data_IF_275243082160
#
_entry.id   IF_275243082160
#
_cell.length_a   1.000
_cell.length_b   1.000
_cell.length_c   1.000
_cell.angle_alpha   90.00
_cell.angle_beta   90.00
_cell.angle_gamma   90.00
#
_symmetry.space_group_name_H-M   'P 1'
#
loop_
_entity.id
_entity.type
_entity.pdbx_description
1 polymer ?
#
# COMPACT_ATOMS: atom_id res chain seq x y z
N UNK A 1 -20.64 11.67 18.05
CA UNK A 1 -19.53 11.64 18.67
C UNK A 1 -20.32 10.40 19.38
N UNK A 2 -19.87 9.05 19.27
CA UNK A 2 -20.07 7.95 20.17
C UNK A 2 -18.73 7.60 21.04
N UNK A 3 -18.29 7.82 22.35
CA UNK A 3 -17.41 7.39 22.60
C UNK A 3 -17.54 5.77 23.26
N UNK A 4 -16.31 5.04 22.26
CA UNK A 4 -16.31 3.56 23.08
C UNK A 4 -15.40 3.79 24.27
N UNK A 5 -16.52 3.16 24.97
CA UNK A 5 -15.60 3.18 26.27
C UNK A 5 -14.32 1.72 25.89
N UNK A 6 -13.39 1.85 25.90
CA UNK A 6 -12.41 1.19 25.63
C UNK A 6 -12.41 0.78 27.32
N UNK A 7 -12.70 -0.57 27.27
CA UNK A 7 -12.71 -1.67 28.96
C UNK A 7 -11.17 -1.50 28.68
N UNK A 8 -10.50 -0.69 30.03
CA UNK A 8 -9.44 -1.01 30.63
C UNK A 8 -9.18 -2.55 30.83
N UNK A 9 -8.46 -3.23 29.33
CA UNK A 9 -7.77 -4.31 30.22
C UNK A 9 -6.70 -4.29 31.13
N UNK A 10 -6.55 -5.74 31.92
CA UNK A 10 -5.77 -5.11 33.21
C UNK A 10 -4.97 -5.00 32.33
N UNK A 11 -3.51 -4.71 32.41
CA UNK A 11 -2.01 -4.05 32.04
C UNK A 11 -1.46 -5.48 32.75
N UNK A 12 -1.58 -6.29 32.15
CA UNK A 12 -0.72 -8.08 32.57
C UNK A 12 -0.30 -8.28 31.61
N UNK A 13 0.78 -9.80 31.84
CA UNK A 13 1.13 -10.10 30.46
C UNK A 13 -0.33 -10.77 30.18
N UNK A 14 -0.91 -11.27 30.83
CA UNK A 14 -2.21 -12.48 30.32
C UNK A 14 -3.32 -11.60 29.76
N UNK A 15 -3.49 -10.33 30.04
CA UNK A 15 -4.52 -9.20 29.71
C UNK A 15 -4.03 -8.50 28.65
N UNK A 16 -2.87 -8.31 28.28
CA UNK A 16 -2.19 -7.43 27.09
C UNK A 16 -2.42 -8.55 25.78
N UNK A 17 -1.74 -9.52 26.13
CA UNK A 17 -2.78 -10.74 25.13
C UNK A 17 -3.36 -11.11 25.30
N UNK A 18 -4.71 -11.38 25.48
CA UNK A 18 -6.03 -11.17 25.68
C UNK A 18 -6.57 -9.95 24.66
N UNK A 19 -6.24 -8.84 25.00
CA UNK A 19 -6.24 -7.52 24.31
C UNK A 19 -6.53 -7.46 22.90
N UNK A 20 -4.74 -7.76 22.89
CA UNK A 20 -4.54 -8.41 21.20
C UNK A 20 -5.64 -8.56 20.28
N UNK A 21 -5.37 -10.10 20.98
CA UNK A 21 -6.02 -11.04 20.09
C UNK A 21 -7.34 -10.86 20.11
N UNK A 22 -8.51 -10.15 21.12
CA UNK A 22 -9.87 -9.45 21.10
C UNK A 22 -9.63 -8.38 19.95
N UNK A 23 -8.91 -7.31 20.17
CA UNK A 23 -9.06 -6.53 19.10
C UNK A 23 -8.38 -7.26 17.72
N UNK A 24 -7.88 -8.45 17.07
CA UNK A 24 -7.78 -8.98 15.90
C UNK A 24 -8.81 -9.40 15.88
N UNK A 25 -9.81 -9.99 16.59
CA UNK A 25 -10.89 -11.31 16.37
C UNK A 25 -11.91 -9.90 15.84
N UNK A 26 -12.30 -9.40 16.67
CA UNK A 26 -13.45 -8.25 16.42
C UNK A 26 -12.89 -7.04 15.11
N UNK A 27 -11.90 -7.01 14.43
CA UNK A 27 -11.91 -5.88 13.79
C UNK A 27 -10.97 -6.36 12.37
N UNK A 28 -10.25 -7.17 12.58
CA UNK A 28 -9.56 -8.24 10.90
C UNK A 28 -9.95 -8.64 10.38
N UNK A 29 -10.26 -8.22 8.75
CA UNK A 29 -11.33 -8.36 8.04
C UNK A 29 -10.84 -9.41 6.88
N UNK A 30 -9.86 -10.23 7.06
CA UNK A 30 -9.56 -11.21 6.11
C UNK A 30 -9.35 -12.87 7.21
N UNK A 31 -10.20 -13.05 8.05
CA UNK A 31 -9.74 -14.40 8.43
C UNK A 31 -10.12 -15.51 7.63
N UNK A 32 -11.49 -15.43 7.21
CA UNK A 32 -12.23 -16.31 5.79
C UNK A 32 -11.47 -16.55 4.89
N UNK A 33 -11.20 -15.14 4.35
CA UNK A 33 -10.03 -15.21 2.89
C UNK A 33 -9.05 -15.89 3.28
N UNK A 34 -8.11 -15.82 4.29
CA UNK A 34 -6.97 -16.60 4.93
C UNK A 34 -7.02 -17.89 4.55
N UNK A 35 -8.29 -18.40 5.56
CA UNK A 35 -8.19 -19.58 6.33
C UNK A 35 -8.19 -19.73 7.46
N UNK A 36 -7.78 -18.54 8.34
CA UNK A 36 -7.11 -18.47 10.15
C UNK A 36 -8.27 -19.00 10.75
N UNK A 37 -8.25 -19.98 11.47
CA UNK A 37 -9.24 -20.09 12.20
C UNK A 37 -8.59 -19.59 13.61
N UNK A 38 -8.43 -18.38 14.44
CA UNK A 38 -8.17 -17.01 14.95
C UNK A 38 -8.23 -18.12 16.56
N UNK A 39 -9.76 -18.69 16.94
CA UNK A 39 -9.72 -19.52 18.21
C UNK A 39 -8.45 -20.33 18.41
N UNK A 40 -8.20 -21.40 16.93
CA UNK A 40 -7.13 -22.18 17.12
C UNK A 40 -6.38 -21.51 17.77
N UNK A 41 -5.59 -20.60 16.50
CA UNK A 41 -4.42 -19.40 17.23
C UNK A 41 -4.35 -18.92 18.36
N UNK A 42 -5.49 -19.22 19.08
CA UNK A 42 -5.19 -18.07 20.27
C UNK A 42 -4.92 -19.41 21.39
N UNK A 43 -5.84 -20.49 21.14
CA UNK A 43 -5.41 -22.15 21.91
C UNK A 43 -4.16 -22.30 21.93
N UNK A 44 -3.37 -22.46 20.43
CA UNK A 44 -2.02 -22.35 20.24
C UNK A 44 -1.02 -21.76 21.00
N UNK A 45 -1.21 -20.09 21.26
CA UNK A 45 -0.40 -19.29 21.29
C UNK A 45 -0.51 -18.80 23.24
N UNK A 46 -1.99 -18.96 24.05
CA UNK A 46 -2.27 -18.71 24.84
C UNK A 46 -1.16 -19.17 26.10
N UNK A 47 -0.96 -20.54 25.97
CA UNK A 47 0.07 -21.27 27.01
C UNK A 47 1.48 -20.68 26.83
N UNK A 48 1.94 -20.39 25.98
CA UNK A 48 3.02 -19.50 25.63
C UNK A 48 3.14 -18.15 25.59
N UNK A 49 2.18 -17.06 26.11
CA UNK A 49 1.98 -15.96 26.75
C UNK A 49 1.74 -16.04 28.14
N UNK A 50 1.23 -17.02 28.73
CA UNK A 50 1.27 -17.67 29.76
C UNK A 50 2.65 -17.95 30.81
N UNK A 51 3.63 -18.45 30.08
CA UNK A 51 5.20 -18.38 30.27
C UNK A 51 5.98 -17.27 30.28
N UNK A 52 5.42 -16.14 29.55
CA UNK A 52 6.30 -15.04 29.76
C UNK A 52 6.51 -13.84 30.96
N UNK A 53 7.70 -13.34 31.28
CA UNK A 53 7.64 -12.84 32.55
C UNK A 53 8.18 -11.57 32.14
N UNK A 54 8.51 -11.26 31.00
CA UNK A 54 8.66 -10.12 30.47
C UNK A 54 8.06 -9.77 29.54
N UNK A 55 7.58 -8.64 29.66
CA UNK A 55 7.29 -7.50 27.98
C UNK A 55 7.17 -7.66 26.89
N UNK A 56 9.31 -7.87 26.46
CA UNK A 56 9.63 -8.53 25.47
C UNK A 56 9.31 -9.91 25.10
N UNK A 57 9.61 -10.69 26.25
CA UNK A 57 8.87 -11.98 25.62
C UNK A 57 7.57 -12.01 25.05
N UNK A 58 6.74 -11.61 25.72
CA UNK A 58 5.29 -11.24 25.35
C UNK A 58 5.32 -10.73 24.38
N UNK A 59 5.92 -9.82 23.65
CA UNK A 59 5.95 -9.11 22.20
C UNK A 59 6.01 -10.18 21.31
N UNK A 60 7.25 -10.60 21.58
CA UNK A 60 7.67 -12.23 20.69
C UNK A 60 6.85 -12.68 20.46
N UNK A 61 6.02 -13.53 21.54
CA UNK A 61 4.90 -14.49 21.38
C UNK A 61 3.82 -13.73 20.44
N UNK A 62 3.19 -12.32 20.93
CA UNK A 62 2.75 -11.97 20.10
C UNK A 62 3.04 -11.54 18.79
N UNK A 63 3.75 -11.32 18.26
CA UNK A 63 4.46 -11.01 16.73
C UNK A 63 4.01 -12.35 16.00
N UNK A 64 4.52 -13.64 16.61
CA UNK A 64 4.72 -14.40 15.65
C UNK A 64 3.04 -15.06 16.02
N UNK A 65 2.03 -15.07 16.73
CA UNK A 65 0.78 -14.81 16.61
C UNK A 65 -0.07 -14.42 15.43
N UNK A 66 0.65 -13.08 15.58
CA UNK A 66 0.29 -11.98 14.13
C UNK A 66 0.90 -12.32 13.11
N UNK A 67 1.94 -12.99 12.88
CA UNK A 67 2.32 -13.62 11.43
C UNK A 67 1.75 -15.05 10.54
N UNK A 68 0.85 -15.38 11.81
CA UNK A 68 -0.48 -16.22 11.48
C UNK A 68 -1.39 -16.11 10.35
N UNK A 69 -1.54 -14.89 10.60
CA UNK A 69 -2.43 -13.71 9.54
C UNK A 69 -1.87 -13.71 8.31
N UNK A 70 -0.72 -13.77 8.27
CA UNK A 70 0.54 -13.49 6.51
C UNK A 70 0.63 -12.18 6.17
N UNK A 71 0.45 -11.38 7.01
CA UNK A 71 -0.40 -9.55 6.62
C UNK A 71 0.51 -9.01 6.66
N UNK A 72 1.31 -8.01 5.72
CA UNK A 72 1.83 -6.89 5.46
C UNK A 72 1.74 -5.91 6.32
N UNK A 73 -0.23 -5.75 6.34
CA UNK A 73 -0.80 -4.43 7.02
C UNK A 73 -0.74 -4.58 8.69
N UNK A 74 -0.72 -5.69 8.91
CA UNK A 74 -0.74 -6.03 10.44
C UNK A 74 0.57 -5.94 11.23
N UNK A 75 1.02 -4.72 11.80
CA UNK A 75 2.15 -4.28 12.73
C UNK A 75 1.84 -4.62 14.25
N UNK A 76 2.73 -4.94 15.32
CA UNK A 76 2.80 -4.57 16.33
C UNK A 76 3.99 -3.75 16.58
N UNK A 77 3.91 -2.65 18.00
CA UNK A 77 4.67 -1.81 18.02
C UNK A 77 4.56 -1.66 19.71
N UNK A 78 5.62 -1.77 20.34
CA UNK A 78 6.22 -1.68 21.33
C UNK A 78 7.09 -0.27 21.63
N UNK A 79 7.46 0.37 22.85
CA UNK A 79 8.38 1.29 23.03
C UNK A 79 10.09 0.54 22.14
N UNK A 80 10.28 -0.77 22.50
CA UNK A 80 11.53 -1.12 22.13
C UNK A 80 11.61 -2.15 21.29
N UNK A 81 10.55 -2.23 20.62
CA UNK A 81 10.46 -3.05 19.00
C UNK A 81 9.34 -3.12 18.02
N UNK A 82 9.58 -3.17 16.88
CA UNK A 82 8.39 -2.89 15.83
C UNK A 82 8.61 -4.38 15.16
N UNK A 83 6.99 -4.89 15.18
CA UNK A 83 7.45 -6.25 14.38
C UNK A 83 5.82 -6.29 13.38
N UNK A 84 6.64 -6.84 11.84
CA UNK A 84 5.45 -7.05 10.75
C UNK A 84 6.03 -8.06 9.82
N UNK A 85 4.64 -8.92 9.42
CA UNK A 85 4.98 -9.90 8.54
C UNK A 85 6.00 -9.74 7.13
N UNK A 86 7.22 -10.11 7.03
CA UNK A 86 7.84 -9.88 5.87
C UNK A 86 8.15 -10.40 4.79
N UNK A 87 7.60 -12.03 4.88
CA UNK A 87 7.35 -12.94 4.47
C UNK A 87 6.82 -13.29 2.76
N UNK A 88 5.59 -11.82 3.00
CA UNK A 88 4.88 -11.17 1.57
C UNK A 88 5.96 -10.95 0.25
N UNK A 89 6.90 -10.35 0.92
CA UNK A 89 8.29 -9.82 -0.08
C UNK A 89 9.44 -10.76 -0.30
N UNK A 90 9.84 -10.70 1.09
CA UNK A 90 11.47 -11.19 1.79
C UNK A 90 11.46 -13.10 1.28
N UNK A 91 10.62 -13.50 0.62
CA UNK A 91 10.95 -15.30 0.30
C UNK A 91 10.93 -14.66 -1.65
N UNK A 92 10.79 -13.73 -2.02
CA UNK A 92 11.21 -13.60 -3.31
C UNK A 92 12.65 -13.08 -4.04
N UNK A 93 12.84 -13.54 -4.73
CA UNK A 93 13.88 -12.95 -5.36
C UNK A 93 14.05 -10.85 -5.86
N UNK A 94 14.74 -10.32 -5.70
CA UNK A 94 14.96 -8.91 -5.66
C UNK A 94 15.07 -8.77 -7.09
N UNK A 95 14.55 -8.32 -7.84
CA UNK A 95 14.33 -8.06 -9.34
C UNK A 95 14.21 -6.42 -9.70
N UNK A 96 14.64 -5.72 -8.68
CA UNK A 96 14.67 -4.48 -9.38
C UNK A 96 15.94 -3.28 -8.51
N UNK A 97 16.92 -2.62 -8.89
CA UNK A 97 17.83 -1.81 -8.10
C UNK A 97 17.71 -0.56 -9.18
N UNK A 98 17.14 0.25 -8.40
CA UNK A 98 17.26 1.70 -8.62
C UNK A 98 18.53 2.27 -9.29
N UNK A 99 19.35 1.77 -8.50
CA UNK A 99 20.66 2.46 -9.02
C UNK A 99 21.30 1.96 -10.23
N UNK A 100 20.91 0.92 -10.94
CA UNK A 100 21.00 -0.08 -12.19
C UNK A 100 20.20 0.85 -13.05
N UNK A 101 18.96 1.02 -12.68
CA UNK A 101 18.19 2.31 -13.91
C UNK A 101 18.67 3.36 -13.97
N UNK A 102 19.10 3.92 -12.99
CA UNK A 102 19.73 5.83 -13.55
C UNK A 102 21.07 5.34 -13.69
N UNK A 103 21.83 4.69 -13.33
CA UNK A 103 23.45 4.31 -14.39
C UNK A 103 23.17 3.94 -15.87
N UNK A 104 22.02 2.96 -15.98
CA UNK A 104 22.60 2.06 -17.46
C UNK A 104 21.25 2.73 -18.48
N UNK A 105 20.18 2.95 -17.97
CA UNK A 105 18.89 3.77 -18.61
C UNK A 105 18.94 5.27 -18.85
N UNK A 106 19.26 5.96 -17.75
CA UNK A 106 18.93 7.36 -17.56
C UNK A 106 20.21 8.08 -17.77
N UNK A 107 21.77 7.21 -17.59
CA UNK A 107 22.92 7.87 -17.74
C UNK A 107 23.16 8.89 -16.41
N UNK A 108 22.42 8.44 -15.08
CA UNK A 108 22.43 9.80 -14.58
C UNK A 108 22.18 10.89 -15.00
N UNK A 109 21.52 11.20 -15.84
CA UNK A 109 20.87 12.53 -16.51
C UNK A 109 19.17 12.62 -16.11
N UNK A 110 19.14 12.54 -14.79
CA UNK A 110 17.75 12.69 -14.65
C UNK A 110 16.94 14.60 -14.07
N UNK A 111 15.59 14.92 -14.13
CA UNK A 111 15.17 15.53 -13.65
C UNK A 111 14.66 15.26 -12.30
N UNK A 112 13.90 16.23 -11.64
CA UNK A 112 13.15 16.06 -10.50
C UNK A 112 11.96 17.00 -10.38
N UNK A 113 11.04 16.82 -9.71
CA UNK A 113 9.81 17.57 -9.35
C UNK A 113 9.04 16.45 -8.30
N UNK A 114 9.00 17.57 -7.15
CA UNK A 114 9.02 17.06 -5.71
C UNK A 114 9.43 15.69 -5.35
N UNK A 115 8.66 14.64 -5.63
CA UNK A 115 9.30 13.19 -5.26
C UNK A 115 9.25 12.47 -6.53
N UNK A 116 8.89 12.78 -7.64
CA UNK A 116 9.26 12.36 -9.23
C UNK A 116 10.73 12.38 -9.67
N UNK A 117 11.46 11.07 -9.72
CA UNK A 117 12.52 11.34 -10.97
C UNK A 117 12.25 10.94 -12.15
N UNK A 118 12.28 11.65 -13.12
CA UNK A 118 12.10 11.98 -14.52
C UNK A 118 13.05 11.91 -15.68
N UNK A 119 13.02 11.44 -16.66
CA UNK A 119 13.96 11.79 -18.09
C UNK A 119 13.19 11.59 -19.28
N UNK A 120 13.55 11.54 -20.03
CA UNK A 120 13.34 11.70 -21.63
C UNK A 120 14.19 10.61 -22.21
N UNK A 121 13.52 9.69 -22.72
CA UNK A 121 14.41 7.93 -23.05
C UNK A 121 14.79 8.29 -24.32
N UNK A 122 15.35 7.75 -24.98
CA UNK A 122 15.42 7.07 -26.47
C UNK A 122 14.48 7.02 -27.06
N UNK A 123 13.85 7.84 -28.79
CA UNK A 123 12.77 7.53 -29.02
C UNK A 123 11.97 8.02 -28.70
N UNK A 124 12.16 9.12 -27.88
CA UNK A 124 10.67 10.03 -27.30
C UNK A 124 9.67 9.14 -26.63
N UNK A 125 10.19 8.21 -25.49
CA UNK A 125 9.39 7.65 -24.23
C UNK A 125 9.80 8.28 -23.08
N UNK A 126 8.96 8.88 -22.19
CA UNK A 126 8.96 9.63 -20.94
C UNK A 126 9.26 8.43 -19.67
N UNK A 127 10.39 8.47 -18.68
CA UNK A 127 10.28 7.66 -17.94
C UNK A 127 9.98 8.25 -16.40
N UNK A 128 9.05 7.86 -15.59
CA UNK A 128 8.68 8.80 -14.54
C UNK A 128 8.63 7.25 -13.58
N UNK A 129 9.77 7.91 -12.36
CA UNK A 129 9.97 6.95 -10.98
C UNK A 129 9.45 7.71 -10.09
N UNK A 130 8.38 6.81 -9.04
CA UNK A 130 7.57 7.21 -7.90
C UNK A 130 8.22 6.42 -6.53
N UNK A 131 8.85 6.72 -5.71
CA UNK A 131 9.29 5.56 -4.89
C UNK A 131 8.35 5.53 -3.80
N UNK A 132 7.51 5.85 -3.33
CA UNK A 132 6.64 6.12 -1.96
C UNK A 132 5.62 7.09 -2.18
N UNK A 133 4.39 6.33 -2.00
CA UNK A 133 3.05 7.52 -2.27
C UNK A 133 3.24 7.94 -0.79
N UNK A 134 3.68 7.95 0.51
CA UNK A 134 3.74 8.74 1.59
C UNK A 134 4.53 9.96 1.33
N UNK A 135 5.45 9.96 -0.14
CA UNK A 135 5.61 11.74 -0.33
C UNK A 135 5.01 12.41 -1.16
N UNK A 136 4.64 13.13 -0.98
CA UNK A 136 3.57 13.91 -1.49
C UNK A 136 4.11 14.63 -2.80
N UNK A 137 2.81 14.75 -3.98
CA UNK A 137 3.31 15.24 -5.22
C UNK A 137 1.77 16.42 -5.17
N UNK A 138 2.50 17.43 -5.93
CA UNK A 138 1.89 18.31 -6.00
C UNK A 138 1.10 18.15 -7.33
N UNK A 139 -0.11 18.92 -7.69
CA UNK A 139 -0.40 19.30 -9.31
C UNK A 139 0.61 20.30 -10.13
N UNK A 140 1.03 21.33 -9.18
CA UNK A 140 2.72 21.45 -10.11
C UNK A 140 3.68 21.09 -10.40
N UNK A 141 3.62 19.67 -9.79
CA UNK A 141 5.07 18.89 -9.85
C UNK A 141 4.21 17.70 -11.23
N UNK A 142 3.39 17.61 -11.28
CA UNK A 142 2.83 16.30 -12.35
C UNK A 142 2.61 17.67 -13.50
N UNK A 143 1.92 18.87 -13.40
CA UNK A 143 2.04 19.60 -14.54
C UNK A 143 3.88 19.79 -15.53
N UNK A 144 4.60 20.24 -14.23
CA UNK A 144 5.95 20.38 -15.02
C UNK A 144 6.43 18.82 -15.34
N UNK A 145 6.20 17.77 -14.72
CA UNK A 145 6.74 16.55 -15.38
C UNK A 145 5.76 15.92 -17.09
N UNK A 146 4.49 16.27 -16.76
CA UNK A 146 3.70 15.99 -18.11
C UNK A 146 3.93 16.64 -19.18
N UNK A 147 4.18 18.56 -18.94
CA UNK A 147 4.68 19.46 -19.84
C UNK A 147 6.04 18.97 -20.41
N UNK A 148 6.86 18.31 -19.82
CA UNK A 148 8.54 18.05 -20.47
C UNK A 148 8.01 17.20 -21.23
N UNK A 149 6.73 16.09 -21.38
CA UNK A 149 6.90 14.96 -22.06
C UNK A 149 5.92 15.32 -23.27
N UNK A 150 5.83 16.80 -24.04
CA UNK A 150 4.35 16.57 -24.13
C UNK A 150 5.53 16.41 -26.05
N UNK A 151 6.39 16.24 -26.11
CA UNK A 151 6.69 15.19 -27.59
C UNK A 151 7.19 13.82 -27.50
N UNK A 152 6.71 13.25 -26.45
CA UNK A 152 6.85 12.00 -26.05
C UNK A 152 5.44 11.29 -26.74
N UNK A 153 6.06 10.05 -27.43
CA UNK A 153 5.12 9.28 -27.47
C UNK A 153 4.44 8.01 -26.61
N UNK A 154 5.26 8.06 -26.04
CA UNK A 154 4.69 6.97 -24.06
C UNK A 154 5.07 7.19 -23.47
N UNK A 155 4.69 6.76 -22.46
CA UNK A 155 5.45 7.19 -20.54
C UNK A 155 5.36 5.18 -19.68
N UNK A 156 6.69 5.58 -19.15
CA UNK A 156 6.66 4.81 -17.89
C UNK A 156 6.63 5.09 -17.06
N UNK A 157 5.84 4.79 -16.20
CA UNK A 157 5.49 4.72 -14.79
C UNK A 157 6.08 3.82 -14.05
N UNK A 158 7.57 4.43 -13.11
CA UNK A 158 7.81 3.46 -12.63
C UNK A 158 7.37 3.03 -11.28
N UNK A 159 6.96 1.92 -10.41
CA UNK A 159 6.30 2.06 -9.24
C UNK A 159 6.96 0.97 -8.48
N UNK A 160 8.03 0.79 -9.21
CA UNK A 160 8.61 -1.15 -8.31
C UNK A 160 9.34 -0.75 -7.30
N UNK A 161 9.01 -1.82 -6.02
CA UNK A 161 9.68 -1.31 -5.25
C UNK A 161 8.75 -0.27 -3.94
N UNK A 162 7.78 0.16 -4.47
CA UNK A 162 7.38 1.63 -3.72
C UNK A 162 6.01 0.58 -3.07
N UNK A 163 6.36 0.85 -1.67
CA UNK A 163 5.41 0.09 -0.13
C UNK A 163 4.03 0.79 0.09
N UNK A 164 3.98 1.96 -1.02
CA UNK A 164 2.52 2.41 -0.70
C UNK A 164 2.75 3.93 -0.06
N UNK A 165 1.56 4.17 0.52
CA UNK A 165 1.40 5.37 1.28
C UNK A 165 0.41 6.02 1.42
N UNK A 166 -0.08 7.10 0.95
CA UNK A 166 -1.12 8.11 0.94
C UNK A 166 -2.51 7.69 -0.28
N UNK A 167 -3.35 7.66 -0.01
CA UNK A 167 -4.41 7.53 -1.25
C UNK A 167 -4.87 8.70 -1.87
N UNK A 168 -4.34 9.64 -1.66
CA UNK A 168 -4.48 11.01 -1.99
C UNK A 168 -3.39 11.30 -2.91
N UNK A 169 -2.53 10.71 -2.89
CA UNK A 169 -1.56 11.10 -3.92
C UNK A 169 -1.52 10.08 -5.05
N UNK A 170 -2.52 8.76 -5.28
CA UNK A 170 -2.89 7.46 -5.81
C UNK A 170 -3.95 8.90 -7.03
N UNK A 171 -4.70 8.97 -6.08
CA UNK A 171 -6.10 10.05 -6.42
C UNK A 171 -4.97 11.36 -7.90
N UNK A 172 -4.26 11.95 -7.24
CA UNK A 172 -3.49 13.38 -7.61
C UNK A 172 -3.01 12.82 -8.49
N UNK A 173 -2.83 11.32 -8.74
CA UNK A 173 -1.29 11.27 -10.14
C UNK A 173 -2.61 10.44 -10.78
N UNK A 174 -3.87 9.55 -10.87
CA UNK A 174 -4.33 8.33 -11.77
C UNK A 174 -5.18 9.73 -12.32
N UNK A 175 -5.57 10.96 -11.87
CA UNK A 175 -6.37 11.76 -11.89
C UNK A 175 -6.00 13.03 -13.70
N UNK A 176 -4.90 12.36 -13.46
CA UNK A 176 -4.09 12.90 -15.22
C UNK A 176 -3.74 11.92 -16.29
N UNK A 177 -4.80 10.76 -16.28
CA UNK A 177 -4.63 9.38 -17.32
C UNK A 177 -6.30 9.41 -17.48
N UNK A 178 -7.27 10.14 -17.06
CA UNK A 178 -8.57 9.87 -17.44
C UNK A 178 -9.10 10.88 -17.95
N UNK A 179 -9.98 11.01 -18.85
CA UNK A 179 -10.68 12.27 -18.98
C UNK A 179 -12.04 12.59 -18.50
N UNK A 180 -12.80 11.94 -17.33
CA UNK A 180 -13.63 12.12 -16.70
C UNK A 180 -14.44 10.85 -15.43
N UNK A 181 -15.01 11.18 -15.22
CA UNK A 181 -15.75 10.02 -13.72
C UNK A 181 -15.31 8.76 -14.05
N UNK A 182 -14.38 8.09 -13.75
CA UNK A 182 -14.13 6.96 -13.47
C UNK A 182 -13.99 6.12 -11.80
N UNK A 183 -14.56 4.54 -12.52
CA UNK A 183 -14.71 3.93 -11.51
C UNK A 183 -13.21 3.59 -11.11
N UNK A 184 -13.08 4.06 -9.54
CA UNK A 184 -11.39 3.62 -8.71
C UNK A 184 -11.72 2.29 -7.94
N UNK A 185 -12.54 1.28 -7.63
CA UNK A 185 -13.31 0.37 -7.24
C UNK A 185 -14.05 0.11 -6.33
N UNK A 186 -14.17 -0.71 -5.50
CA UNK A 186 -14.78 -0.87 -3.92
C UNK A 186 -14.29 -1.03 -2.78
N UNK A 187 -15.66 -0.20 -2.00
CA UNK A 187 -14.75 -0.30 -0.42
C UNK A 187 -15.65 -0.81 0.33
N UNK A 188 -15.22 -1.81 1.15
CA UNK A 188 -16.67 -2.75 2.05
C UNK A 188 -15.82 -2.31 3.56
N UNK A 189 -16.64 -2.04 3.97
CA UNK A 189 -16.62 -1.31 5.36
C UNK A 189 -17.00 -2.66 6.66
N UNK A 190 -15.89 -3.29 7.59
CA UNK A 190 -16.79 -3.89 8.51
C UNK A 190 -18.12 -3.27 9.25
N UNK A 191 -18.79 -3.55 9.79
CA UNK A 191 -20.26 -3.38 10.63
C UNK A 191 -20.49 -3.58 12.23
N UNK A 192 -19.71 -4.63 12.27
CA UNK A 192 -19.70 -5.22 13.44
C UNK A 192 -18.32 -6.35 14.36
N UNK A 193 -18.60 -6.96 15.01
CA UNK A 193 -17.69 -7.83 16.05
C UNK A 193 -17.41 -9.40 15.07
N UNK A 194 -18.58 -9.33 14.28
CA UNK A 194 -18.50 -11.16 13.67
C UNK A 194 -17.82 -11.20 12.80
N UNK A 195 -17.06 -11.88 12.37
CA UNK A 195 -16.39 -12.38 11.37
C UNK A 195 -16.98 -11.87 9.86
N UNK A 196 -18.01 -12.40 9.83
CA UNK A 196 -18.87 -12.03 8.38
C UNK A 196 -19.32 -10.36 8.33
N UNK A 197 -19.43 -10.00 9.36
CA UNK A 197 -20.10 -8.18 9.80
C UNK A 197 -19.55 -7.33 8.73
N UNK A 198 -19.93 -7.36 7.54
CA UNK A 198 -19.58 -6.34 6.45
C UNK A 198 -20.57 -5.43 5.67
N UNK A 199 -20.57 -4.37 5.45
CA UNK A 199 -21.70 -3.40 4.81
C UNK A 199 -21.46 -3.92 3.07
N UNK A 200 -22.53 -3.62 2.51
CA UNK A 200 -22.52 -4.07 1.12
C UNK A 200 -21.34 -3.45 0.80
N UNK A 201 -20.82 -3.66 -0.52
CA UNK A 201 -19.36 -2.71 -1.25
C UNK A 201 -20.03 -1.76 -1.88
N UNK A 202 -19.56 -0.59 -1.80
CA UNK A 202 -20.09 0.83 -2.13
C UNK A 202 -18.63 1.28 -3.46
N UNK A 203 -19.35 1.63 -4.75
CA UNK A 203 -18.27 2.13 -5.31
C UNK A 203 -17.31 3.34 -5.56
N UNK A 204 -16.60 3.40 -5.46
CA UNK A 204 -15.20 5.70 -5.38
C UNK A 204 -15.02 5.14 -6.73
N UNK A 205 -15.23 6.91 -7.28
CA UNK A 205 -15.04 6.85 -8.57
C UNK A 205 -13.21 8.32 -8.47
N UNK A 206 -12.73 8.31 -9.19
CA UNK A 206 -11.83 9.28 -9.29
C UNK A 206 -12.49 10.29 -10.55
N UNK A 207 -12.33 11.40 -10.48
CA UNK A 207 -13.37 12.40 -11.53
C UNK A 207 -11.28 13.03 -12.38
N UNK A 208 -11.74 13.07 -13.78
CA UNK A 208 -10.59 13.76 -14.10
C UNK A 208 -10.06 15.08 -13.35
N UNK A 209 -8.77 15.34 -13.89
CA UNK A 209 -7.79 16.72 -13.11
C UNK A 209 -8.55 17.72 -14.04
N UNK A 210 -8.68 18.78 -13.04
CA UNK A 210 -9.21 20.17 -13.63
C UNK A 210 -8.59 20.77 -15.12
N UNK A 211 -9.14 21.47 -16.17
CA UNK A 211 -9.27 21.66 -17.34
C UNK A 211 -8.34 22.66 -17.49
N UNK A 212 -7.64 23.03 -16.50
CA UNK A 212 -6.26 23.72 -16.66
C UNK A 212 -5.01 23.46 -16.34
N UNK A 213 -5.41 21.77 -16.42
CA UNK A 213 -3.76 21.14 -15.52
C UNK A 213 -3.20 20.06 -16.61
N UNK A 214 -2.18 19.91 -17.04
CA UNK A 214 -2.09 18.74 -18.20
C UNK A 214 -2.14 17.37 -17.98
N UNK A 215 -2.66 16.63 -19.13
CA UNK A 215 -3.44 15.50 -18.66
C UNK A 215 -2.40 14.73 -19.98
N UNK A 216 -2.62 13.51 -19.44
CA UNK A 216 -1.68 12.15 -20.20
C UNK A 216 -2.61 11.68 -20.84
N UNK A 217 -2.87 11.52 -22.46
CA UNK A 217 -3.61 10.70 -22.71
C UNK A 217 -3.40 9.26 -23.34
N UNK A 218 -1.91 9.61 -23.90
CA UNK A 218 -1.40 8.35 -24.78
C UNK A 218 -0.73 7.34 -24.11
N UNK A 219 -0.07 6.43 -24.80
CA UNK A 219 0.03 5.01 -24.49
C UNK A 219 0.99 5.14 -22.45
N UNK A 220 0.48 4.41 -21.90
CA UNK A 220 1.26 4.30 -20.67
C UNK A 220 1.78 2.52 -20.60
N UNK A 221 3.19 2.46 -19.97
CA UNK A 221 3.21 1.27 -19.22
C UNK A 221 3.70 1.73 -18.14
N UNK A 222 3.19 1.19 -17.06
CA UNK A 222 3.45 0.91 -15.17
C UNK A 222 3.75 -0.53 -14.99
N UNK A 223 5.24 0.00 -15.08
CA UNK A 223 6.10 -1.24 -14.47
C UNK A 223 5.94 -0.83 -12.35
N UNK A 224 5.91 -2.13 -12.17
CA UNK A 224 5.74 -2.74 -10.77
C UNK A 224 6.51 -4.17 -10.78
N UNK A 225 6.39 -4.54 -9.18
CA UNK A 225 6.84 -5.79 -8.74
C UNK A 225 6.17 -6.39 -7.84
N UNK A 226 6.74 -7.20 -7.18
CA UNK A 226 6.43 -7.65 -5.84
C UNK A 226 5.66 -7.39 -4.73
N UNK A 227 7.10 -6.13 -4.39
CA UNK A 227 7.11 -5.35 -3.64
C UNK A 227 6.55 -3.96 -3.74
N UNK A 228 5.42 -3.91 -4.70
CA UNK A 228 4.81 -3.03 -5.27
C UNK A 228 3.62 -3.30 -3.90
N UNK A 229 3.33 -2.19 -3.28
CA UNK A 229 2.10 -2.39 -1.92
C UNK A 229 1.77 -1.24 -1.92
N UNK A 230 0.01 -1.92 -0.79
CA UNK A 230 -0.19 -0.91 -0.34
C UNK A 230 -1.01 0.37 -1.66
N UNK A 231 -0.85 1.56 -1.03
CA UNK A 231 -1.71 2.92 -2.00
C UNK A 231 -1.18 2.35 -3.57
N UNK A 232 0.32 2.06 -3.41
CA UNK A 232 1.05 1.40 -4.98
C UNK A 232 0.30 0.54 -5.57
N UNK A 233 -0.40 -1.03 -5.05
CA UNK A 233 -0.78 -1.22 -5.63
C UNK A 233 -2.62 -1.26 -6.09
N UNK A 234 -2.89 -0.15 -5.23
CA UNK A 234 -4.30 0.55 -5.87
C UNK A 234 -4.32 1.44 -6.84
N UNK A 235 -3.04 2.20 -7.08
CA UNK A 235 -2.43 2.60 -8.16
C UNK A 235 -2.82 1.86 -9.51
N UNK A 236 -1.19 0.61 -9.19
CA UNK A 236 -1.50 -0.17 -10.36
C UNK A 236 -3.28 -0.61 -10.71
N UNK A 237 -3.69 -1.06 -9.71
CA UNK A 237 -5.29 -1.53 -10.08
C UNK A 237 -5.73 -0.95 -10.84
N UNK A 238 -5.90 0.59 -10.19
CA UNK A 238 -6.91 1.54 -11.36
C UNK A 238 -6.30 2.12 -12.52
N UNK A 239 -4.68 1.96 -12.66
CA UNK A 239 -4.74 2.03 -13.92
C UNK A 239 -4.55 0.95 -14.64
N UNK A 240 -4.66 -0.52 -14.22
CA UNK A 240 -5.06 -1.01 -15.13
C UNK A 240 -6.09 -1.60 -15.74
N UNK A 241 -7.63 -0.41 -15.03
CA UNK A 241 -8.46 -0.06 -16.00
C UNK A 241 -8.64 0.38 -16.78
N UNK A 242 -7.63 1.09 -17.58
CA UNK A 242 -7.37 2.20 -18.77
C UNK A 242 -7.11 1.78 -19.84
N UNK A 243 -8.06 1.91 -20.64
CA UNK A 243 -7.33 1.45 -22.13
C UNK A 243 -5.77 1.44 -22.62
N UNK A 244 -5.73 2.88 -22.67
CA UNK A 244 -3.96 3.16 -22.40
C UNK A 244 -3.41 2.84 -21.98
N UNK A 245 -3.28 1.87 -20.59
CA UNK A 245 -2.30 1.77 -20.08
C UNK A 245 -2.15 -0.17 -19.82
N UNK A 246 -0.93 -0.42 -20.09
CA UNK A 246 -0.31 -1.44 -20.02
C UNK A 246 0.33 -2.47 -18.43
N UNK A 247 0.29 -2.97 -18.24
CA UNK A 247 1.36 -3.30 -16.42
C UNK A 247 2.16 -4.74 -16.62
N UNK A 248 3.46 -4.17 -16.57
CA UNK A 248 4.46 -4.93 -16.51
C UNK A 248 5.30 -5.10 -15.16
#
# INVERSE_FOLDING_TARGET
MACHSIEEEDNTIMGNFDALWNILDRHYCFFDRKGVDWDEVYRRYRPQAKACRTAQQLFDVCARMLDELRDGHVNLSASFNTSYYRKWWSDYPQNYDERLVLKHYLNFDYRQAGALTYAMLPQRIGYVSYRSFSSTIGEGNLDAVLSYFEIAQGLIIDVRDNGGGNMTNVETLVRRFITGRTLAGYTVHKTGPGHGDFAEPYAYYYDAADAGRVRWLKPVVVLCNRSTFSAANNFVSVMRLLPTVTIV
#
